data_IF_701373829670
#
_entry.id   IF_701373829670
#
_cell.length_a   1.000
_cell.length_b   1.000
_cell.length_c   1.000
_cell.angle_alpha   90.00
_cell.angle_beta   90.00
_cell.angle_gamma   90.00
#
_symmetry.space_group_name_H-M   'P 1'
#
loop_
_entity.id
_entity.type
_entity.pdbx_description
1 polymer ?
#
# COMPACT_ATOMS: atom_id res chain seq x y z
N UNK A 1 -7.90 57.11 43.78
CA UNK A 1 -8.99 55.69 43.27
C UNK A 1 -8.06 55.53 42.23
N UNK A 2 -7.21 53.89 42.49
CA UNK A 2 -6.74 53.62 41.47
C UNK A 2 -5.73 52.42 42.11
N UNK A 3 -6.58 51.47 42.57
CA UNK A 3 -6.00 49.80 43.56
C UNK A 3 -5.78 48.88 41.76
N UNK A 4 -3.86 48.56 41.91
CA UNK A 4 -3.79 48.31 40.74
C UNK A 4 -4.05 47.02 40.80
N UNK A 5 -4.61 46.11 39.78
CA UNK A 5 -4.99 44.49 39.36
C UNK A 5 -3.97 43.94 39.22
N UNK A 6 -3.37 42.90 40.51
CA UNK A 6 -2.69 42.26 39.90
C UNK A 6 -3.40 40.80 39.92
N UNK A 7 -4.28 39.98 38.88
CA UNK A 7 -4.64 38.60 38.80
C UNK A 7 -3.30 38.02 38.71
N UNK A 8 -2.92 37.55 39.74
CA UNK A 8 -2.40 36.23 39.41
C UNK A 8 -3.25 34.66 38.76
N UNK A 9 -3.11 34.28 37.29
CA UNK A 9 -3.71 33.16 36.31
C UNK A 9 -2.67 32.30 36.69
N UNK A 10 -2.97 31.31 37.47
CA UNK A 10 -1.94 30.18 37.67
C UNK A 10 -1.94 29.12 36.37
N UNK A 11 -0.88 28.85 35.92
CA UNK A 11 -1.02 28.18 34.43
C UNK A 11 -1.15 26.47 35.02
N UNK A 12 -1.96 26.00 34.26
CA UNK A 12 -3.14 24.87 34.44
C UNK A 12 -2.13 23.81 33.60
N UNK A 13 -1.21 23.00 34.00
CA UNK A 13 -1.11 21.76 33.59
C UNK A 13 -1.49 20.77 32.69
N UNK A 14 -1.22 20.93 31.31
CA UNK A 14 -1.97 20.31 30.36
C UNK A 14 -1.31 18.47 30.29
N UNK A 15 -2.27 17.90 30.41
CA UNK A 15 -1.92 16.75 30.27
C UNK A 15 -1.57 16.41 29.05
N UNK A 16 -1.22 15.85 27.78
CA UNK A 16 -0.99 15.70 26.31
C UNK A 16 -0.73 14.05 26.35
N UNK A 17 -1.84 13.47 26.54
CA UNK A 17 -1.47 12.11 26.04
C UNK A 17 -1.27 11.76 25.06
N UNK A 18 -0.16 11.32 24.35
CA UNK A 18 0.64 11.15 23.31
C UNK A 18 -0.24 9.68 22.91
N UNK A 19 -1.69 9.44 22.35
CA UNK A 19 -1.85 7.97 21.70
C UNK A 19 -1.04 7.64 20.73
N UNK A 20 0.37 6.98 20.95
CA UNK A 20 0.82 6.18 19.92
C UNK A 20 -0.18 5.07 19.92
N UNK A 21 -0.80 5.24 18.60
CA UNK A 21 -1.18 4.01 17.58
C UNK A 21 -0.08 3.36 16.80
N UNK A 22 0.56 2.30 17.65
CA UNK A 22 1.58 1.35 16.99
C UNK A 22 0.67 0.54 15.71
N UNK A 23 0.72 1.04 14.57
CA UNK A 23 -0.14 0.48 13.38
C UNK A 23 0.22 -1.16 13.91
N UNK A 24 -0.54 -1.98 14.11
CA UNK A 24 -0.20 -3.70 14.15
C UNK A 24 0.20 -4.27 12.81
N UNK A 25 1.34 -4.20 12.29
CA UNK A 25 1.20 -4.56 11.30
C UNK A 25 1.03 -6.23 10.74
N UNK A 26 -0.63 -5.28 10.33
CA UNK A 26 -0.92 -6.62 9.16
C UNK A 26 -0.82 -5.69 8.11
N UNK A 27 0.05 -6.63 7.20
CA UNK A 27 -0.05 -5.77 5.80
C UNK A 27 -1.25 -6.99 5.07
N UNK A 28 -2.41 -5.99 4.36
CA UNK A 28 -3.23 -6.60 3.58
C UNK A 28 -2.96 -7.45 2.39
N UNK A 29 -3.64 -8.64 2.56
CA UNK A 29 -3.35 -9.13 1.39
C UNK A 29 -3.30 -8.64 0.05
N UNK A 30 -3.03 -8.97 -1.64
CA UNK A 30 -3.43 -8.08 -2.11
C UNK A 30 -5.05 -8.43 -2.82
N UNK A 31 -4.68 -9.76 -3.09
CA UNK A 31 -6.02 -10.41 -3.54
C UNK A 31 -6.68 -10.97 -2.33
N UNK A 32 -8.32 -11.67 -2.81
CA UNK A 32 -9.24 -12.38 -1.95
C UNK A 32 -8.50 -13.93 -2.45
N UNK A 33 -8.61 -14.65 -0.90
CA UNK A 33 -7.70 -16.08 -0.88
C UNK A 33 -8.02 -17.00 -2.06
N UNK A 34 -9.48 -16.88 -2.57
CA UNK A 34 -9.60 -17.69 -3.72
C UNK A 34 -9.43 -16.73 -5.51
N UNK A 35 -8.46 -15.89 -5.54
CA UNK A 35 -8.00 -15.18 -5.99
C UNK A 35 -6.32 -15.07 -6.50
N UNK A 36 -5.61 -14.61 -7.44
CA UNK A 36 -4.42 -14.35 -7.79
C UNK A 36 -4.57 -13.00 -8.55
N UNK A 37 -2.97 -12.34 -8.35
CA UNK A 37 -2.40 -11.00 -9.24
C UNK A 37 -2.48 -11.43 -10.43
N UNK A 38 -2.70 -10.10 -11.11
CA UNK A 38 -2.34 -10.37 -12.64
C UNK A 38 -1.88 -8.99 -13.17
N UNK A 39 -0.58 -8.81 -14.08
CA UNK A 39 0.08 -7.58 -14.13
C UNK A 39 -1.03 -6.85 -15.36
N UNK A 40 -1.27 -5.66 -15.92
CA UNK A 40 -1.58 -5.00 -16.86
C UNK A 40 -0.04 -5.06 -18.24
N UNK A 41 -0.33 -5.81 -19.05
CA UNK A 41 0.65 -5.65 -20.18
C UNK A 41 1.48 -3.94 -20.48
N UNK A 42 2.36 -3.48 -20.44
CA UNK A 42 2.91 -2.62 -20.52
C UNK A 42 2.67 -1.18 -19.67
N UNK A 43 1.92 -1.73 -18.60
CA UNK A 43 2.01 -0.86 -17.63
C UNK A 43 1.79 -1.41 -15.83
N UNK A 44 1.71 -0.62 -14.70
CA UNK A 44 1.93 -1.32 -13.39
C UNK A 44 0.10 -1.24 -12.88
N UNK A 45 -0.37 -1.30 -13.19
CA UNK A 45 -1.93 -1.67 -13.10
C UNK A 45 -2.12 -2.93 -12.73
N UNK A 46 -2.87 -3.16 -11.61
CA UNK A 46 -2.96 -4.42 -11.33
C UNK A 46 -4.63 -4.70 -11.42
N UNK A 47 -4.98 -6.34 -11.26
CA UNK A 47 -6.05 -6.60 -10.80
C UNK A 47 -5.90 -8.07 -10.35
N UNK A 48 -6.91 -8.04 -9.88
CA UNK A 48 -7.09 -9.62 -9.33
C UNK A 48 -8.12 -10.55 -9.95
N UNK A 49 -7.96 -11.91 -10.02
CA UNK A 49 -8.59 -12.98 -11.53
C UNK A 49 -8.72 -14.08 -10.38
N UNK A 50 -9.96 -14.95 -10.55
CA UNK A 50 -10.62 -16.19 -9.97
C UNK A 50 -9.48 -17.43 -10.33
N UNK A 51 -8.97 -17.84 -8.94
CA UNK A 51 -7.93 -19.34 -9.35
C UNK A 51 -8.82 -20.23 -10.60
N UNK A 52 -8.07 -20.65 -11.15
CA UNK A 52 -8.32 -21.71 -12.12
C UNK A 52 -8.72 -20.75 -13.49
N UNK A 53 -9.44 -19.54 -13.20
CA UNK A 53 -9.40 -19.23 -14.93
C UNK A 53 -8.04 -18.26 -15.43
N UNK A 54 -8.18 -17.76 -17.06
CA UNK A 54 -7.40 -17.15 -18.06
C UNK A 54 -7.47 -15.85 -17.47
N UNK A 55 -6.23 -15.20 -17.23
CA UNK A 55 -6.05 -13.37 -17.41
C UNK A 55 -7.20 -12.87 -18.65
N UNK A 56 -7.35 -12.04 -18.12
CA UNK A 56 -8.44 -11.20 -19.53
C UNK A 56 -7.49 -10.68 -20.25
N UNK A 57 -7.59 -10.27 -21.85
CA UNK A 57 -7.02 -9.84 -22.83
C UNK A 57 -6.57 -8.30 -22.61
N UNK A 58 -5.00 -8.32 -22.39
CA UNK A 58 -3.95 -7.22 -21.87
C UNK A 58 -3.85 -7.42 -20.52
N UNK A 59 -3.78 -8.35 -20.05
CA UNK A 59 -3.33 -8.75 -18.22
C UNK A 59 -2.72 -10.37 -18.60
N UNK A 60 -1.73 -10.14 -17.81
CA UNK A 60 -0.58 -11.34 -17.87
C UNK A 60 -0.57 -11.86 -16.38
N UNK A 61 0.31 -13.01 -16.85
CA UNK A 61 0.51 -13.89 -14.84
C UNK A 61 1.97 -13.19 -14.91
N UNK A 62 2.10 -12.64 -13.53
CA UNK A 62 3.48 -12.63 -12.93
C UNK A 62 4.27 -13.42 -13.01
N UNK A 63 5.99 -13.59 -13.65
CA UNK A 63 7.02 -14.70 -13.22
C UNK A 63 6.25 -15.19 -12.22
N UNK A 64 6.86 -16.86 -12.34
CA UNK A 64 6.70 -18.06 -11.32
C UNK A 64 7.51 -16.92 -9.99
N UNK A 65 7.19 -16.84 -8.40
CA UNK A 65 7.80 -16.32 -7.56
C UNK A 65 7.55 -15.30 -7.33
N UNK A 66 7.19 -14.45 -8.34
CA UNK A 66 7.53 -12.60 -8.45
C UNK A 66 6.26 -12.17 -8.08
N UNK A 67 4.83 -13.03 -7.61
CA UNK A 67 3.98 -11.95 -7.60
C UNK A 67 3.28 -11.21 -6.56
N UNK A 68 3.04 -10.36 -6.35
CA UNK A 68 2.89 -9.38 -5.04
C UNK A 68 1.53 -10.48 -3.97
N UNK A 69 1.79 -10.42 -2.93
CA UNK A 69 1.18 -11.06 -2.19
C UNK A 69 0.60 -10.70 -1.35
N UNK A 70 1.21 -9.58 -0.87
CA UNK A 70 0.80 -8.33 0.09
C UNK A 70 1.06 -7.34 -0.30
N UNK A 71 0.33 -6.24 0.15
CA UNK A 71 0.41 -4.92 0.34
C UNK A 71 1.36 -3.89 0.72
N UNK A 72 2.48 -3.37 0.34
CA UNK A 72 4.49 -3.17 0.12
C UNK A 72 5.09 -4.42 0.82
N UNK A 73 4.66 -5.70 0.25
CA UNK A 73 5.98 -6.93 -0.06
C UNK A 73 6.89 -5.99 -0.75
N UNK A 74 8.10 -7.10 -0.87
CA UNK A 74 9.24 -7.25 -1.92
C UNK A 74 8.61 -6.56 -3.48
N UNK A 75 7.54 -7.77 -3.82
CA UNK A 75 6.94 -8.28 -5.51
C UNK A 75 6.23 -6.61 -5.79
N UNK A 76 5.27 -6.04 -4.67
CA UNK A 76 4.68 -5.06 -4.95
C UNK A 76 4.84 -3.93 -4.77
N UNK A 77 6.34 -3.44 -4.05
CA UNK A 77 7.47 -2.46 -4.05
C UNK A 77 7.61 -2.67 -6.12
N UNK A 78 8.22 -3.74 -6.20
CA UNK A 78 9.49 -3.86 -7.18
C UNK A 78 8.29 -3.37 -8.40
N UNK A 79 6.82 -3.93 -8.79
CA UNK A 79 5.93 -4.30 -9.19
C UNK A 79 5.97 -2.79 -9.82
N UNK A 80 5.84 -1.66 -9.03
CA UNK A 80 5.59 0.09 -8.92
C UNK A 80 6.42 0.52 -9.66
N UNK A 81 7.67 0.26 -10.64
CA UNK A 81 8.00 0.88 -11.68
C UNK A 81 8.53 -0.20 -12.83
N UNK A 82 8.14 -1.46 -12.58
CA UNK A 82 8.11 -2.36 -13.84
C UNK A 82 6.78 -3.01 -14.19
N UNK A 83 7.03 -3.62 -15.26
CA UNK A 83 5.94 -4.17 -16.10
C UNK A 83 6.36 -4.94 -17.22
N UNK A 84 5.68 -6.11 -17.38
CA UNK A 84 6.08 -6.71 -18.19
C UNK A 84 5.15 -6.15 -19.56
N UNK A 85 6.15 -6.43 -20.66
CA UNK A 85 5.61 -5.54 -22.04
C UNK A 85 4.99 -6.91 -22.70
N UNK A 86 4.69 -7.11 -24.06
CA UNK A 86 3.62 -7.50 -24.79
C UNK A 86 4.71 -9.09 -24.96
N UNK A 87 5.99 -8.68 -25.40
CA UNK A 87 7.26 -9.85 -25.42
C UNK A 87 7.21 -10.58 -24.06
N UNK A 88 6.67 -10.84 -23.28
CA UNK A 88 6.54 -10.98 -21.90
C UNK A 88 8.02 -10.90 -21.26
N UNK A 89 8.79 -9.80 -21.47
CA UNK A 89 10.25 -9.35 -20.86
C UNK A 89 9.37 -8.23 -19.52
N UNK A 90 10.05 -7.88 -18.54
CA UNK A 90 10.52 -7.24 -17.49
C UNK A 90 11.16 -6.18 -17.49
N UNK A 91 10.54 -5.40 -18.10
CA UNK A 91 10.77 -3.57 -18.48
C UNK A 91 10.61 -2.80 -17.28
N UNK A 92 11.42 -1.66 -17.06
CA UNK A 92 11.02 -0.21 -16.44
C UNK A 92 9.86 0.20 -16.98
N UNK A 93 8.76 0.73 -15.93
CA UNK A 93 7.75 1.23 -16.54
C UNK A 93 7.97 2.91 -16.96
N UNK A 94 7.44 3.44 -18.10
CA UNK A 94 7.65 4.44 -18.71
C UNK A 94 6.53 5.42 -18.11
#
# INVERSE_FOLDING_TARGET
MGILRRAFALPTAGLFVAALVVACGFQDAICGSGEYPVQQIDNTGRQCVAKGEEPPAGWTRYPAGQEPKRVDDEWDVYWRTHTINQHGEVIEAR
#
